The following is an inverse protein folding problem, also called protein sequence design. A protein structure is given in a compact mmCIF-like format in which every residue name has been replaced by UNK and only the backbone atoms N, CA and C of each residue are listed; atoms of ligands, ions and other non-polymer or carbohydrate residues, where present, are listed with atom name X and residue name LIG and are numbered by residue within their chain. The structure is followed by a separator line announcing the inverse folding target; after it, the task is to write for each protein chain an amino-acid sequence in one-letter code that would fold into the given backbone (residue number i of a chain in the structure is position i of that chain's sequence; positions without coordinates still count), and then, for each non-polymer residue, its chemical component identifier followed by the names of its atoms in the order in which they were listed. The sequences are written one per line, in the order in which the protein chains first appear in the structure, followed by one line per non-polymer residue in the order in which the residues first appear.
data_IF_096326074425
#
_entry.id   IF_096326074425
#
_cell.length_a   1.000
_cell.length_b   1.000
_cell.length_c   1.000
_cell.angle_alpha   90.00
_cell.angle_beta   90.00
_cell.angle_gamma   90.00
#
_symmetry.space_group_name_H-M   'P 1'
#
loop_
_entity.id
_entity.type
_entity.pdbx_description
1 polymer ?
#
# COMPACT_ATOMS: atom_id res chain seq x y z
N UNK A 1 -10.59 15.58 7.81
CA UNK A 1 -9.33 14.81 6.60
C UNK A 1 -8.63 13.76 7.69
N UNK A 2 -8.24 12.62 6.93
CA UNK A 2 -6.82 11.87 7.69
C UNK A 2 -6.09 12.67 7.33
N UNK A 3 -4.91 12.73 8.37
CA UNK A 3 -3.64 12.71 8.36
C UNK A 3 -3.09 11.32 8.85
N UNK A 4 -1.75 11.60 7.98
CA UNK A 4 -0.37 10.36 8.87
C UNK A 4 1.04 11.04 8.66
N UNK A 5 1.46 10.97 10.27
CA UNK A 5 2.55 11.84 10.56
C UNK A 5 3.04 11.04 11.78
N UNK A 6 4.88 11.04 11.51
CA UNK A 6 5.61 10.37 12.37
C UNK A 6 6.38 11.49 13.02
N UNK A 7 6.93 10.42 14.04
CA UNK A 7 8.14 11.48 14.77
C UNK A 7 9.18 10.32 15.03
N UNK A 8 10.87 10.79 15.50
CA UNK A 8 11.83 10.02 16.28
C UNK A 8 11.49 10.38 17.81
N UNK A 9 11.11 8.88 18.31
CA UNK A 9 10.40 8.61 19.51
C UNK A 9 11.55 9.43 20.76
N UNK A 10 13.07 9.35 20.55
CA UNK A 10 13.72 10.11 21.59
C UNK A 10 13.91 11.47 21.14
N UNK A 11 13.79 12.10 20.21
CA UNK A 11 14.14 13.23 20.21
C UNK A 11 12.58 14.08 20.01
N UNK A 12 12.84 15.40 20.57
CA UNK A 12 11.56 16.04 20.80
C UNK A 12 11.83 17.41 19.51
N UNK A 13 11.47 16.26 18.19
CA UNK A 13 11.05 16.81 16.54
C UNK A 13 9.94 16.72 16.59
N UNK A 14 9.95 17.56 15.68
CA UNK A 14 8.15 18.00 14.96
C UNK A 14 7.94 17.04 14.51
N UNK A 15 6.23 16.43 14.34
CA UNK A 15 5.79 15.94 13.79
C UNK A 15 5.89 16.13 11.84
N UNK A 16 6.52 14.85 11.22
CA UNK A 16 6.92 14.98 10.19
C UNK A 16 5.57 14.64 9.45
N UNK A 17 4.87 15.55 8.51
CA UNK A 17 3.28 15.07 8.12
C UNK A 17 3.60 14.02 6.61
N UNK A 18 2.98 12.56 6.57
CA UNK A 18 3.54 12.06 5.80
C UNK A 18 2.12 11.96 4.64
N UNK A 19 1.32 12.16 4.91
CA UNK A 19 -0.13 11.92 4.23
C UNK A 19 -1.16 12.79 5.05
N UNK A 20 -2.13 13.00 3.84
CA UNK A 20 -3.11 14.09 3.59
C UNK A 20 -4.43 13.43 2.93
N UNK A 21 -5.01 12.81 3.04
CA UNK A 21 -6.48 12.46 2.71
C UNK A 21 -8.02 13.32 3.01
N UNK A 22 -8.66 13.53 2.69
CA UNK A 22 -10.23 13.87 2.51
C UNK A 22 -11.33 12.63 2.54
N UNK A 23 -11.75 12.23 3.41
CA UNK A 23 -13.03 11.85 2.98
C UNK A 23 -14.35 12.09 2.64
N UNK A 24 -15.14 12.35 1.78
CA UNK A 24 -15.73 12.74 1.09
C UNK A 24 -17.47 12.58 2.27
N UNK A 25 -17.84 13.35 2.69
CA UNK A 25 -19.24 12.68 3.32
C UNK A 25 -20.51 11.92 2.67
N UNK A 26 -20.47 12.30 1.16
CA UNK A 26 -20.95 11.36 0.51
C UNK A 26 -20.91 10.05 -0.15
N UNK A 27 -20.63 9.14 -0.61
CA UNK A 27 -19.99 7.96 -1.20
C UNK A 27 -20.67 8.02 -2.94
N UNK A 28 -20.24 8.95 -3.84
CA UNK A 28 -20.75 9.23 -4.89
C UNK A 28 -19.98 7.47 -5.41
N UNK A 29 -20.73 6.66 -5.81
CA UNK A 29 -20.16 5.19 -6.37
C UNK A 29 -20.28 5.30 -7.64
N UNK A 30 -20.13 6.23 -8.47
CA UNK A 30 -19.96 6.23 -9.96
C UNK A 30 -18.43 5.52 -10.35
N UNK A 31 -17.64 5.92 -9.68
CA UNK A 31 -16.44 5.24 -9.98
C UNK A 31 -15.91 3.40 -10.38
N UNK A 32 -16.46 2.76 -9.87
CA UNK A 32 -16.95 1.24 -9.34
C UNK A 32 -17.69 0.57 -10.25
N UNK A 33 -18.38 1.64 -11.15
CA UNK A 33 -19.75 0.83 -12.64
C UNK A 33 -18.93 0.47 -13.78
N UNK A 34 -17.54 -0.16 -13.30
CA UNK A 34 -16.83 -0.93 -14.32
C UNK A 34 -16.74 -2.17 -14.60
N UNK A 35 -16.51 -3.09 -15.57
CA UNK A 35 -16.53 -4.29 -15.48
C UNK A 35 -14.62 -4.30 -15.89
N UNK A 36 -14.35 -6.18 -15.30
CA UNK A 36 -13.27 -6.34 -15.80
C UNK A 36 -12.85 -6.38 -17.19
N UNK A 37 -11.89 -6.30 -18.23
CA UNK A 37 -11.51 -6.25 -19.80
C UNK A 37 -11.17 -8.12 -19.80
N UNK A 38 -11.79 -8.48 -20.95
CA UNK A 38 -11.09 -9.43 -21.36
C UNK A 38 -9.41 -9.57 -21.38
N UNK A 39 -8.85 -10.84 -20.65
CA UNK A 39 -7.46 -10.56 -21.28
C UNK A 39 -7.33 -11.12 -22.57
N UNK A 40 -6.15 -10.40 -22.84
CA UNK A 40 -5.73 -10.80 -24.30
C UNK A 40 -5.62 -12.19 -24.77
N UNK A 41 -6.29 -12.80 -26.03
CA UNK A 41 -5.82 -14.06 -26.65
C UNK A 41 -4.65 -14.09 -27.50
N UNK A 42 -3.62 -14.25 -26.28
CA UNK A 42 -1.92 -14.24 -26.99
C UNK A 42 -1.35 -14.39 -25.62
N UNK A 43 0.03 -14.67 -25.33
CA UNK A 43 0.70 -14.93 -24.57
C UNK A 43 0.76 -13.76 -24.13
N UNK A 44 1.39 -13.50 -22.48
CA UNK A 44 1.26 -12.86 -21.66
C UNK A 44 3.04 -12.22 -22.43
N UNK A 45 3.17 -10.85 -22.16
CA UNK A 45 4.38 -9.84 -22.47
C UNK A 45 5.09 -10.18 -22.11
N UNK A 46 4.76 -10.22 -20.15
CA UNK A 46 5.93 -10.03 -19.26
C UNK A 46 5.34 -11.34 -18.08
N UNK A 47 6.12 -12.43 -17.43
CA UNK A 47 5.63 -13.53 -16.38
C UNK A 47 5.86 -13.04 -15.37
N UNK A 48 5.68 -13.23 -14.24
CA UNK A 48 5.95 -12.97 -12.92
C UNK A 48 7.60 -12.83 -12.94
N UNK A 49 7.91 -13.77 -13.24
CA UNK A 49 9.67 -14.10 -12.96
C UNK A 49 10.38 -12.21 -13.40
N UNK A 50 9.96 -12.66 -14.80
CA UNK A 50 10.38 -11.05 -16.04
C UNK A 50 9.82 -10.25 -14.95
N UNK A 51 8.27 -9.64 -14.82
CA UNK A 51 8.33 -8.56 -14.01
C UNK A 51 9.06 -8.30 -12.59
N UNK A 52 9.81 -9.26 -11.84
CA UNK A 52 10.52 -9.36 -10.16
C UNK A 52 11.78 -8.99 -10.88
N UNK A 53 12.42 -9.49 -11.88
CA UNK A 53 13.47 -9.23 -12.31
C UNK A 53 13.45 -7.50 -13.04
N UNK A 54 12.37 -7.48 -13.15
CA UNK A 54 12.58 -5.56 -14.17
C UNK A 54 12.22 -4.61 -12.97
N UNK A 55 11.92 -4.80 -11.60
CA UNK A 55 11.14 -3.87 -10.48
C UNK A 55 12.70 -3.97 -9.78
N UNK A 56 13.41 -5.19 -9.48
CA UNK A 56 14.84 -5.59 -9.24
C UNK A 56 15.97 -4.80 -9.82
N UNK A 57 15.79 -4.46 -10.88
CA UNK A 57 16.83 -3.61 -11.61
C UNK A 57 16.85 -2.13 -11.72
N UNK A 58 15.38 -1.65 -11.10
CA UNK A 58 15.41 -0.61 -10.88
C UNK A 58 15.14 0.04 -9.29
N UNK A 59 15.71 -1.20 -8.49
CA UNK A 59 15.73 -0.85 -6.96
C UNK A 59 14.77 -1.45 -6.16
N UNK A 60 13.51 -1.64 -6.57
CA UNK A 60 12.40 -2.23 -6.46
C UNK A 60 12.90 -3.77 -5.81
N UNK A 61 12.73 -4.33 -4.96
CA UNK A 61 12.95 -5.86 -3.67
C UNK A 61 11.72 -5.96 -3.40
N UNK A 62 10.94 -6.73 -3.94
CA UNK A 62 9.84 -7.24 -3.64
C UNK A 62 10.07 -8.46 -3.09
N UNK A 63 9.51 -8.33 -1.31
CA UNK A 63 9.88 -9.74 -0.57
C UNK A 63 8.65 -11.02 -1.02
N UNK A 64 8.49 -11.79 -0.53
CA UNK A 64 6.96 -12.92 -0.67
C UNK A 64 6.00 -12.36 -0.80
N UNK A 65 5.54 -11.61 0.17
CA UNK A 65 4.43 -11.26 0.17
C UNK A 65 3.73 -10.38 -0.91
N UNK A 66 4.62 -9.44 -1.49
CA UNK A 66 4.01 -8.37 -2.07
C UNK A 66 4.21 -8.90 -3.93
N UNK A 67 4.74 -10.33 -4.08
CA UNK A 67 5.44 -11.12 -5.24
C UNK A 67 3.66 -11.23 -5.89
N UNK A 68 3.08 -10.61 -6.46
CA UNK A 68 1.96 -10.80 -6.49
C UNK A 68 1.06 -10.74 -8.05
N UNK A 69 2.10 -9.64 -8.74
CA UNK A 69 2.07 -10.03 -10.45
C UNK A 69 2.21 -11.72 -10.63
N UNK A 70 1.31 -12.07 -11.43
CA UNK A 70 1.87 -13.73 -12.36
C UNK A 70 1.76 -13.46 -13.48
N UNK A 71 1.04 -12.60 -14.03
CA UNK A 71 1.59 -12.31 -15.86
C UNK A 71 0.96 -10.81 -16.48
N UNK A 72 1.49 -9.84 -16.81
CA UNK A 72 0.97 -8.94 -17.67
C UNK A 72 1.37 -8.47 -18.75
N UNK A 73 0.19 -8.30 -19.66
CA UNK A 73 -0.36 -8.10 -21.35
C UNK A 73 0.19 -6.27 -21.57
N UNK A 74 0.98 -5.38 -22.23
CA UNK A 74 1.18 -4.17 -22.37
C UNK A 74 0.52 -3.75 -24.03
N UNK A 75 -0.69 -3.06 -23.72
CA UNK A 75 -1.62 -2.39 -24.78
C UNK A 75 -1.09 -1.38 -25.25
N UNK A 76 -0.57 -0.55 -25.62
CA UNK A 76 0.26 1.32 -25.79
C UNK A 76 0.24 1.47 -24.48
N UNK A 77 -1.17 2.10 -23.93
CA UNK A 77 -1.26 2.83 -22.36
C UNK A 77 -1.30 2.58 -21.61
N UNK A 78 -1.99 1.36 -21.71
CA UNK A 78 -2.33 0.47 -20.93
C UNK A 78 -1.54 -0.71 -20.52
N UNK A 79 -1.99 -1.48 -18.96
CA UNK A 79 -1.38 -2.57 -18.84
C UNK A 79 -2.53 -3.35 -18.17
N UNK A 80 -2.53 -5.02 -18.53
CA UNK A 80 -3.34 -5.76 -17.79
C UNK A 80 -2.31 -6.57 -17.57
N UNK A 81 -3.47 -6.93 -16.17
CA UNK A 81 -1.93 -8.31 -15.34
C UNK A 81 -3.00 -8.70 -14.32
N UNK A 82 -2.46 -10.51 -14.42
CA UNK A 82 -2.93 -10.86 -13.88
C UNK A 82 -2.91 -11.32 -12.61
N UNK A 83 -3.08 -10.84 -10.95
CA UNK A 83 -3.07 -11.51 -9.67
C UNK A 83 -2.84 -12.42 -9.37
N UNK A 84 -2.18 -12.55 -8.36
CA UNK A 84 -2.12 -13.98 -7.39
C UNK A 84 -1.75 -13.75 -6.10
N UNK A 85 -2.36 -14.47 -5.38
CA UNK A 85 -2.69 -14.14 -3.80
C UNK A 85 -1.33 -14.75 -3.45
N UNK A 86 -0.02 -14.74 -2.68
CA UNK A 86 0.94 -15.02 -2.37
C UNK A 86 0.63 -15.63 -0.97
N UNK A 87 0.99 -16.97 -0.42
CA UNK A 87 0.49 -17.80 0.20
C UNK A 87 1.00 -17.23 1.56
N UNK A 88 1.91 -16.43 1.41
CA UNK A 88 2.34 -15.37 2.91
C UNK A 88 1.44 -14.42 3.36
N UNK A 89 0.68 -13.96 2.86
CA UNK A 89 -0.84 -13.17 2.94
C UNK A 89 -2.06 -13.49 3.01
N UNK A 90 -2.48 -15.19 2.25
CA UNK A 90 -3.52 -15.82 2.62
C UNK A 90 -4.52 -15.47 4.15
N UNK A 91 -3.61 -15.62 5.48
CA UNK A 91 -4.58 -15.58 6.50
C UNK A 91 -4.70 -14.52 6.77
N UNK A 92 -4.25 -12.78 6.27
CA UNK A 92 -4.67 -12.03 6.54
C UNK A 92 -6.09 -11.28 5.71
N UNK A 93 -6.59 -11.84 4.74
CA UNK A 93 -7.08 -11.50 3.55
C UNK A 93 -8.55 -11.42 4.39
N UNK A 94 -9.24 -11.85 4.98
CA UNK A 94 -10.43 -11.79 5.84
C UNK A 94 -10.42 -10.97 6.53
N UNK A 95 -9.37 -10.56 7.37
CA UNK A 95 -9.36 -9.14 8.07
C UNK A 95 -9.46 -7.92 7.47
N UNK A 96 -8.91 -7.91 6.40
CA UNK A 96 -8.95 -6.76 5.59
C UNK A 96 -10.06 -6.59 4.16
N UNK A 97 -10.79 -5.23 3.77
CA UNK A 97 -11.24 -5.00 2.76
C UNK A 97 -10.66 -5.19 1.79
N UNK A 98 -9.49 -4.99 1.54
CA UNK A 98 -7.98 -5.46 0.45
C UNK A 98 -6.88 -5.47 0.89
N UNK A 99 -6.12 -6.40 0.95
CA UNK A 99 -4.74 -6.41 1.06
C UNK A 99 -3.92 -5.62 0.60
N UNK A 100 -2.82 -4.66 1.52
CA UNK A 100 -1.99 -3.68 0.74
C UNK A 100 -1.26 -4.44 -0.23
N UNK A 101 -0.10 -5.75 0.03
CA UNK A 101 0.71 -5.83 -1.50
C UNK A 101 -0.35 -6.07 -2.57
N UNK A 102 -1.36 -6.61 -2.55
CA UNK A 102 -2.46 -6.79 -3.72
C UNK A 102 -2.85 -5.46 -4.49
N UNK A 103 -2.96 -3.93 -3.31
CA UNK A 103 -2.90 -2.45 -4.35
C UNK A 103 -1.43 -2.36 -4.71
N UNK A 104 0.06 -2.51 -4.26
CA UNK A 104 1.03 -2.20 -4.93
C UNK A 104 1.10 -3.49 -5.99
N UNK A 105 0.84 -4.42 -6.31
CA UNK A 105 0.89 -5.01 -7.52
C UNK A 105 -0.04 -4.47 -8.75
N UNK A 106 -0.58 -3.66 -8.30
CA UNK A 106 -1.15 -3.02 -9.28
C UNK A 106 -0.03 -1.44 -9.52
N UNK A 107 0.58 -0.80 -8.57
CA UNK A 107 1.09 -0.15 -8.61
C UNK A 107 2.92 -0.53 -9.37
N UNK A 108 2.90 -2.04 -8.94
CA UNK A 108 3.96 -2.53 -9.82
C UNK A 108 4.46 -2.15 -11.29
N UNK A 109 3.16 -2.24 -11.72
CA UNK A 109 2.71 -2.30 -13.19
C UNK A 109 3.10 -1.40 -13.91
N UNK A 110 3.61 0.17 -13.69
CA UNK A 110 3.95 1.15 -13.78
C UNK A 110 5.44 0.65 -14.66
N UNK A 111 6.20 -0.45 -14.61
CA UNK A 111 7.44 -1.01 -14.72
C UNK A 111 7.12 -1.78 -16.15
N UNK A 112 6.50 -2.14 -16.48
CA UNK A 112 5.69 -2.84 -17.32
C UNK A 112 5.28 -1.91 -18.39
N UNK A 113 4.80 -1.02 -17.70
CA UNK A 113 4.25 0.31 -18.63
C UNK A 113 4.99 1.13 -19.63
N UNK A 114 6.48 1.50 -18.55
CA UNK A 114 7.78 1.69 -18.93
C UNK A 114 8.44 1.17 -20.20
N UNK A 115 8.71 0.04 -19.65
CA UNK A 115 9.25 -0.52 -20.68
C UNK A 115 8.88 -1.35 -21.80
N UNK A 116 7.76 -1.21 -22.31
CA UNK A 116 7.49 -1.71 -23.40
C UNK A 116 7.29 -0.28 -24.26
N UNK A 117 8.26 0.38 -24.09
CA UNK A 117 9.10 1.51 -24.78
C UNK A 117 10.30 1.63 -25.09
N UNK A 118 10.91 1.37 -26.05
CA UNK A 118 12.47 1.73 -26.27
C UNK A 118 12.91 2.90 -25.73
N UNK A 119 14.33 2.81 -25.37
CA UNK A 119 14.85 3.59 -24.76
C UNK A 119 14.33 4.19 -22.95
N UNK A 120 13.99 3.14 -22.64
CA UNK A 120 13.91 3.31 -21.16
C UNK A 120 14.58 2.88 -20.05
N UNK A 121 16.21 2.81 -20.15
CA UNK A 121 16.72 1.76 -19.18
C UNK A 121 17.30 3.27 -18.32
N UNK A 122 16.64 3.94 -17.81
CA UNK A 122 17.45 5.26 -16.59
C UNK A 122 17.09 4.61 -15.27
N UNK A 123 17.01 3.44 -15.12
CA UNK A 123 17.44 3.14 -13.95
C UNK A 123 16.41 3.94 -12.71
N UNK A 124 15.19 4.31 -13.36
CA UNK A 124 13.97 5.44 -12.73
C UNK A 124 13.18 4.07 -11.98
N UNK A 125 12.87 4.16 -10.93
CA UNK A 125 11.50 3.66 -10.43
C UNK A 125 10.45 5.22 -10.18
N UNK A 126 9.25 4.57 -10.34
CA UNK A 126 7.81 5.38 -9.97
C UNK A 126 7.06 5.24 -9.25
N UNK A 127 6.95 6.42 -7.83
CA UNK A 127 6.62 6.19 -6.66
C UNK A 127 5.43 6.96 -6.65
N UNK A 128 4.18 6.38 -5.70
CA UNK A 128 3.63 7.51 -5.92
C UNK A 128 3.33 8.56 -4.94
N UNK A 129 2.99 9.78 -5.67
CA UNK A 129 2.88 10.79 -4.91
C UNK A 129 1.52 11.75 -4.54
N UNK A 130 1.06 11.33 -5.46
CA UNK A 130 -0.48 12.05 -5.23
C UNK A 130 -1.62 11.22 -5.76
N UNK A 131 -2.69 10.71 -4.53
CA UNK A 131 -3.63 10.22 -5.63
C UNK A 131 -4.80 11.30 -5.64
N UNK A 132 -5.67 11.37 -6.87
CA UNK A 132 -6.95 11.92 -6.88
C UNK A 132 -7.83 11.64 -6.22
N UNK A 133 -8.43 10.70 -6.85
CA UNK A 133 -9.73 10.27 -5.92
C UNK A 133 -9.69 8.49 -6.05
N UNK A 134 -9.63 7.92 -4.75
CA UNK A 134 -10.13 6.59 -4.69
C UNK A 134 -11.24 6.09 -4.58
N UNK A 135 -11.69 4.80 -4.64
CA UNK A 135 -13.42 4.92 -4.13
C UNK A 135 -13.04 2.62 -4.20
N UNK A 136 -13.66 2.07 -3.22
CA UNK A 136 -13.19 0.50 -2.89
C UNK A 136 -14.97 0.33 -2.95
N UNK A 137 -14.94 -1.00 -2.82
CA UNK A 137 -16.50 -1.41 -2.38
C UNK A 137 -16.26 -2.01 -1.35
N UNK A 138 -17.05 -1.97 -0.37
CA UNK A 138 -17.14 -2.85 1.12
C UNK A 138 -18.05 -3.83 0.83
N UNK A 139 -18.14 -4.58 -0.20
CA UNK A 139 -18.42 -5.81 -0.69
C UNK A 139 -17.71 -7.11 -0.33
N UNK A 140 -15.80 -6.82 -0.13
CA UNK A 140 -15.25 -7.65 -0.04
C UNK A 140 -15.03 -8.54 -1.23
N UNK A 141 -13.90 -8.08 -1.92
CA UNK A 141 -13.61 -9.02 -2.96
C UNK A 141 -11.75 -9.24 -3.55
N UNK A 142 -11.01 -10.35 -3.07
CA UNK A 142 -10.46 -10.37 -3.62
C UNK A 142 -9.46 -10.19 -5.20
N UNK A 143 -8.96 -9.36 -5.42
CA UNK A 143 -8.43 -9.05 -6.76
C UNK A 143 -7.57 -10.24 -7.38
N UNK A 144 -7.89 -9.94 -8.74
CA UNK A 144 -7.46 -11.43 -9.55
C UNK A 144 -6.66 -10.78 -10.78
N UNK A 145 -7.45 -9.27 -11.26
CA UNK A 145 -7.30 -8.67 -12.02
C UNK A 145 -6.68 -6.96 -12.08
N UNK A 146 -5.68 -6.35 -12.33
CA UNK A 146 -5.37 -5.11 -12.34
C UNK A 146 -5.48 -4.91 -13.64
N UNK A 147 -6.04 -3.20 -13.41
CA UNK A 147 -5.65 -2.38 -15.14
C UNK A 147 -5.39 -1.19 -14.74
N UNK A 148 -3.65 -1.24 -15.56
CA UNK A 148 -3.26 0.12 -15.49
C UNK A 148 -2.88 1.32 -16.61
N UNK A 149 -3.74 2.45 -16.78
CA UNK A 149 -3.54 3.36 -17.90
C UNK A 149 -2.98 4.50 -17.56
N UNK A 150 -2.21 4.98 -18.46
CA UNK A 150 -1.56 6.51 -19.01
C UNK A 150 -2.58 6.84 -18.90
N UNK A 151 -2.39 8.10 -18.82
CA UNK A 151 -3.33 9.39 -18.86
C UNK A 151 -2.35 10.54 -19.80
N UNK A 152 -0.87 10.78 -18.81
CA UNK A 152 0.02 11.82 -19.40
C UNK A 152 1.33 11.04 -18.59
N UNK A 153 2.52 11.35 -19.31
CA UNK A 153 3.67 11.46 -18.86
C UNK A 153 4.68 12.67 -19.61
N UNK A 154 5.54 12.92 -18.60
CA UNK A 154 6.91 13.77 -18.63
C UNK A 154 7.60 12.96 -18.55
N UNK A 155 9.14 13.91 -18.48
CA UNK A 155 10.05 12.50 -18.37
C UNK A 155 10.56 12.11 -16.69
N UNK A 156 9.39 13.26 -15.68
CA UNK A 156 9.88 12.69 -14.47
C UNK A 156 8.78 12.37 -13.86
N UNK A 157 7.52 12.24 -14.52
CA UNK A 157 6.27 12.00 -13.79
C UNK A 157 5.40 11.19 -14.82
N UNK A 158 4.33 10.53 -14.39
CA UNK A 158 2.91 9.83 -15.26
C UNK A 158 2.01 10.05 -14.41
N UNK A 159 0.63 10.68 -15.23
CA UNK A 159 -0.26 10.55 -14.48
C UNK A 159 -1.28 9.15 -14.48
N UNK A 160 -1.39 8.65 -14.24
CA UNK A 160 -2.71 6.77 -14.42
C UNK A 160 -3.53 6.67 -13.85
N UNK A 161 -4.01 5.93 -14.55
CA UNK A 161 -5.49 5.43 -13.49
C UNK A 161 -5.36 3.54 -13.24
N UNK A 162 -6.03 3.34 -11.64
CA UNK A 162 -6.11 2.13 -11.57
C UNK A 162 -7.29 1.68 -11.43
N UNK A 163 -7.21 0.19 -11.79
CA UNK A 163 -8.95 -0.49 -11.15
C UNK A 163 -8.19 -1.52 -11.03
N UNK A 164 -8.77 -2.50 -10.09
CA UNK A 164 -8.68 -3.80 -9.72
C UNK A 164 -10.23 -4.36 -10.03
N UNK A 165 -10.05 -5.59 -10.04
CA UNK A 165 -10.83 -6.68 -10.67
C UNK A 165 -11.06 -8.22 -9.94
N UNK A 166 -12.18 -8.12 -8.91
CA UNK A 166 -12.37 -9.49 -8.77
C UNK A 166 -12.98 -10.79 -9.66
N UNK A 167 -13.11 -11.58 -9.23
CA UNK A 167 -13.08 -12.91 -10.18
C UNK A 167 -14.21 -13.07 -10.96
N UNK A 168 -15.46 -12.36 -10.24
CA UNK A 168 -16.84 -12.08 -11.02
C UNK A 168 -16.64 -10.76 -12.38
N UNK A 169 -15.35 -10.29 -12.32
CA UNK A 169 -15.25 -9.09 -12.81
C UNK A 169 -15.68 -7.86 -12.91
N UNK A 170 -16.12 -7.69 -11.05
CA UNK A 170 -16.58 -6.61 -10.75
C UNK A 170 -15.27 -5.60 -10.03
N UNK A 171 -15.78 -4.12 -10.52
CA UNK A 171 -14.52 -3.25 -9.49
C UNK A 171 -14.34 -3.40 -8.45
N UNK A 172 -13.48 -3.57 -7.37
CA UNK A 172 -13.37 -4.01 -6.21
C UNK A 172 -12.47 -2.14 -5.54
N UNK A 173 -11.54 -1.82 -6.44
CA UNK A 173 -10.92 -0.67 -5.86
C UNK A 173 -10.57 0.46 -7.69
N UNK A 174 -10.73 1.21 -7.24
CA UNK A 174 -10.42 2.25 -8.51
C UNK A 174 -10.06 3.66 -7.96
N UNK A 175 -8.40 3.81 -8.72
CA UNK A 175 -7.68 4.97 -8.30
C UNK A 175 -7.72 5.52 -9.80
N UNK A 176 -7.85 7.19 -9.73
CA UNK A 176 -8.32 8.08 -10.65
C UNK A 176 -6.97 9.39 -10.22
N UNK A 177 -6.32 9.39 -11.37
CA UNK A 177 -5.68 10.92 -11.43
C UNK A 177 -4.34 10.61 -10.60
N UNK A 178 -3.85 8.88 -10.76
CA UNK A 178 -2.61 8.96 -9.81
C UNK A 178 -1.57 10.00 -9.73
N UNK A 179 -0.62 10.36 -9.59
CA UNK A 179 0.36 10.95 -10.15
C UNK A 179 1.75 10.42 -9.20
N UNK A 180 2.46 9.85 -10.47
CA UNK A 180 4.03 8.53 -9.80
C UNK A 180 4.94 10.07 -10.16
N UNK A 181 5.59 9.53 -9.41
CA UNK A 181 7.03 10.42 -9.43
C UNK A 181 8.21 9.68 -10.02
N UNK A 182 9.14 10.07 -10.71
CA UNK A 182 10.47 9.31 -11.00
C UNK A 182 11.35 9.37 -9.78
N UNK A 183 12.22 8.58 -9.48
CA UNK A 183 13.05 8.62 -8.45
C UNK A 183 14.09 7.51 -8.81
N UNK A 184 15.09 7.81 -8.09
CA UNK A 184 16.50 6.73 -8.53
C UNK A 184 16.29 6.46 -7.07
N UNK A 185 16.41 5.01 -6.82
CA UNK A 185 16.74 4.41 -5.64
C UNK A 185 18.06 4.28 -5.11
N UNK A 186 18.96 4.66 -4.38
CA UNK A 186 20.08 4.49 -4.06
C UNK A 186 20.13 3.22 -3.10
N UNK A 187 20.83 2.26 -2.98
CA UNK A 187 20.59 1.28 -1.56
C UNK A 187 21.79 2.28 -0.73
N UNK A 188 21.41 2.74 -0.33
CA UNK A 188 22.42 3.17 0.99
C UNK A 188 22.15 1.36 1.70
N UNK A 189 23.30 1.12 2.12
CA UNK A 189 23.25 0.11 2.88
C UNK A 189 23.79 0.29 4.30
N UNK A 190 23.90 1.33 4.65
CA UNK A 190 23.60 2.12 6.28
C UNK A 190 22.37 2.11 6.63
N UNK A 191 21.83 0.98 7.12
CA UNK A 191 20.22 1.60 7.50
C UNK A 191 20.32 1.88 9.04
N UNK A 192 19.79 2.81 9.15
CA UNK A 192 19.39 2.70 10.38
C UNK A 192 18.03 1.75 10.66
N UNK A 193 18.05 0.96 11.55
CA UNK A 193 16.76 0.51 11.83
C UNK A 193 15.80 1.65 12.35
N UNK A 194 14.98 1.83 11.68
CA UNK A 194 13.94 2.92 12.27
C UNK A 194 12.70 1.66 13.07
N UNK A 195 12.63 1.97 14.01
CA UNK A 195 11.30 1.46 14.80
C UNK A 195 10.42 2.02 15.10
N UNK A 196 9.12 1.74 14.49
CA UNK A 196 7.81 2.59 14.51
C UNK A 196 6.88 2.06 15.37
N UNK A 197 6.22 2.82 15.78
CA UNK A 197 5.24 2.32 16.80
C UNK A 197 3.84 3.73 16.61
N UNK A 198 2.50 2.87 16.45
CA UNK A 198 1.58 3.21 15.90
C UNK A 198 0.59 3.45 17.00
N UNK A 199 0.54 4.90 17.17
CA UNK A 199 -0.18 5.88 18.17
C UNK A 199 -0.74 6.52 17.87
N UNK A 200 -2.25 6.11 18.26
CA UNK A 200 -3.62 6.81 17.81
C UNK A 200 -3.97 8.15 18.05
N UNK A 201 -3.57 8.91 18.07
CA UNK A 201 -4.36 10.34 18.49
C UNK A 201 -5.51 11.42 17.81
N UNK A 202 -6.00 11.65 19.04
CA UNK A 202 -7.13 12.19 17.94
C UNK A 202 -6.51 13.56 17.70
N UNK A 203 -6.73 14.47 16.20
CA UNK A 203 -6.33 16.04 15.70
C UNK A 203 -7.16 16.65 16.93
N UNK A 204 -6.36 17.94 16.99
CA UNK A 204 -6.68 18.98 17.48
C UNK A 204 -7.66 19.91 16.40
N UNK A 205 -9.05 19.24 16.11
CA UNK A 205 -9.72 19.88 14.97
C UNK A 205 -10.94 20.42 15.86
N UNK A 206 -11.29 21.61 15.26
CA UNK A 206 -12.91 22.30 15.91
C UNK A 206 -13.74 21.50 16.64
N UNK A 207 -13.71 21.71 18.46
CA UNK A 207 -15.01 21.23 17.98
C UNK A 207 -15.93 21.63 17.85
N UNK A 208 -16.35 20.64 17.14
CA UNK A 208 -17.81 20.21 16.26
C UNK A 208 -18.61 19.71 17.54
N UNK A 209 -19.08 20.29 18.15
CA UNK A 209 -20.16 19.39 19.15
C UNK A 209 -20.65 17.90 18.60
N UNK A 210 -20.30 16.92 18.79
CA UNK A 210 -21.01 15.91 18.42
C UNK A 210 -21.67 15.69 19.14
N UNK A 211 -23.28 15.40 18.59
CA UNK A 211 -24.35 14.67 19.49
C UNK A 211 -24.05 13.67 19.48
N UNK A 212 -23.94 13.43 20.83
CA UNK A 212 -23.09 12.08 21.10
C UNK A 212 -24.61 10.98 20.63
N UNK A 213 -24.83 10.71 19.84
CA UNK A 213 -26.04 9.65 19.50
C UNK A 213 -24.89 8.42 19.11
N UNK A 214 -25.90 7.98 20.49
CA UNK A 214 -24.27 6.64 20.41
C UNK A 214 -24.66 5.70 19.25
N UNK A 215 -23.24 5.92 18.84
CA UNK A 215 -22.71 5.22 18.04
C UNK A 215 -21.64 4.10 18.23
N UNK A 216 -22.96 2.65 18.17
CA UNK A 216 -22.46 1.43 18.75
C UNK A 216 -21.13 1.45 18.83
N UNK A 217 -20.32 1.22 20.27
CA UNK A 217 -19.04 0.77 20.12
C UNK A 217 -18.44 0.20 19.25
N UNK A 218 -17.51 0.76 18.33
CA UNK A 218 -16.81 -0.08 17.27
C UNK A 218 -16.25 -1.39 17.98
N UNK A 219 -16.32 -2.69 17.12
CA UNK A 219 -15.89 -4.08 17.19
C UNK A 219 -14.58 -3.78 18.01
N UNK A 220 -13.64 -2.65 17.28
CA UNK A 220 -12.20 -2.76 17.38
C UNK A 220 -12.18 -1.73 18.91
N UNK A 221 -13.54 -0.91 19.57
CA UNK A 221 -13.12 -0.59 20.60
C UNK A 221 -13.13 -2.23 22.37
N UNK A 222 -14.14 -3.00 21.44
CA UNK A 222 -14.45 -4.33 22.29
C UNK A 222 -13.37 -5.26 22.12
N UNK A 223 -12.70 -5.25 21.04
CA UNK A 223 -11.07 -5.92 20.82
C UNK A 223 -10.04 -5.59 21.52
N UNK A 224 -9.93 -4.13 21.62
CA UNK A 224 -8.76 -3.56 22.02
C UNK A 224 -9.31 -3.98 23.94
N UNK A 225 -10.61 -3.50 24.48
CA UNK A 225 -10.76 -4.13 25.69
C UNK A 225 -10.39 -5.22 26.53
N UNK A 226 -10.92 -6.60 25.17
CA UNK A 226 -10.65 -7.53 25.72
C UNK A 226 -9.04 -7.88 25.67
N UNK A 227 -8.32 -7.19 24.67
CA UNK A 227 -7.19 -7.20 24.56
C UNK A 227 -6.48 -6.73 25.92
N UNK A 228 -7.05 -6.01 26.25
CA UNK A 228 -6.31 -5.42 27.64
C UNK A 228 -6.51 -6.03 29.23
N UNK A 229 -7.46 -6.86 28.62
CA UNK A 229 -8.32 -7.51 29.96
C UNK A 229 -6.85 -8.87 30.30
N UNK A 230 -6.53 -9.33 28.64
CA UNK A 230 -5.90 -10.52 28.94
C UNK A 230 -4.30 -10.15 29.55
N UNK A 231 -4.18 -11.11 31.13
CA UNK A 231 -3.17 -11.42 31.98
C UNK A 231 -1.82 -11.82 31.42
N UNK A 232 -1.86 -12.10 30.26
CA UNK A 232 -0.74 -12.97 29.46
C UNK A 232 0.16 -11.77 28.64
N UNK A 233 -1.59 -10.70 28.12
CA UNK A 233 -0.59 -9.69 27.41
C UNK A 233 -0.30 -9.01 28.03
N UNK A 234 -1.01 -7.84 28.80
CA UNK A 234 -0.77 -7.10 29.77
C UNK A 234 0.96 -7.03 30.89
N UNK A 235 0.99 -8.56 31.11
CA UNK A 235 2.25 -8.76 31.55
C UNK A 235 3.59 -9.31 30.57
N UNK A 236 3.46 -9.37 29.27
CA UNK A 236 3.67 -9.29 28.36
C UNK A 236 4.35 -8.25 27.70
N UNK A 237 3.62 -7.27 27.57
CA UNK A 237 3.73 -5.52 27.23
C UNK A 237 4.62 -4.58 28.66
N UNK A 238 4.26 -5.23 29.60
CA UNK A 238 4.86 -4.25 30.76
C UNK A 238 6.24 -4.94 31.50
N UNK A 239 6.16 -6.68 30.85
CA UNK A 239 7.54 -6.55 31.91
C UNK A 239 8.52 -7.56 30.91
N UNK A 240 8.15 -8.08 29.66
CA UNK A 240 8.99 -8.58 28.21
C UNK A 240 9.52 -7.85 27.44
N UNK A 241 8.23 -6.95 27.25
CA UNK A 241 8.85 -5.92 25.83
C UNK A 241 9.97 -5.07 26.40
N UNK A 242 10.17 -4.37 27.64
CA UNK A 242 10.87 -3.21 27.84
C UNK A 242 12.23 -4.29 28.25
N UNK A 243 12.20 -5.36 28.50
CA UNK A 243 13.39 -6.39 28.88
C UNK A 243 14.15 -6.13 27.27
N UNK A 244 13.34 -6.73 26.09
CA UNK A 244 13.58 -6.93 24.82
C UNK A 244 14.04 -5.74 24.25
N UNK A 245 13.78 -4.56 24.49
CA UNK A 245 14.29 -3.14 24.42
C UNK A 245 15.42 -2.81 24.83
N UNK A 246 15.87 -2.97 25.99
CA UNK A 246 17.51 -3.22 26.34
C UNK A 246 17.87 -3.70 25.84
N UNK A 247 17.74 -5.41 25.72
CA UNK A 247 18.61 -6.37 25.12
C UNK A 247 19.30 -6.22 23.90
N UNK A 248 18.13 -5.45 22.54
CA UNK A 248 17.96 -5.17 21.78
C UNK A 248 18.74 -4.14 21.29
N UNK A 249 18.48 -2.73 22.39
CA UNK A 249 19.35 -1.35 22.56
C UNK A 249 21.31 -2.04 22.81
N UNK A 250 21.42 -2.85 23.86
CA UNK A 250 22.94 -3.16 24.09
C UNK A 250 23.64 -3.88 22.87
N UNK A 251 22.66 -5.06 22.23
CA UNK A 251 23.11 -5.75 20.91
C UNK A 251 23.41 -4.87 19.92
N UNK A 252 22.95 -3.55 19.70
CA UNK A 252 23.40 -2.80 18.94
C UNK A 252 24.26 -1.64 18.85
N UNK A 253 24.71 -1.41 20.38
CA UNK A 253 25.80 -0.65 21.21
C UNK A 253 27.40 -1.40 20.91
N UNK A 254 27.22 -2.35 21.37
CA UNK A 254 28.32 -3.95 21.29
C UNK A 254 28.47 -4.03 19.58
N UNK A 255 27.42 -3.74 18.28
CA UNK A 255 28.09 -4.24 17.26
C UNK A 255 28.86 -2.53 16.59
N UNK A 256 28.75 -1.66 17.47
CA UNK A 256 29.23 -0.48 16.87
C UNK A 256 30.60 0.13 17.83
N UNK A 257 31.18 -0.62 18.76
CA UNK A 257 32.35 -0.86 18.86
C UNK A 257 33.17 -1.56 18.55
#
# INVERSE_FOLDING_TARGET
ALRISSRTLMQREDWVQHVVARLPGEARGVLLDTRAPALPARPADFTGEQHLAMTCAVGLNYGPAYQTVAAAWVEGERVLAQLVVPAAIEHELASLHLHPALLDGAFQLITELLASRQGHDDGLAFIPVKLGRIAFTNAGGVPVLAEVRQRKRTAHSLLVDFTLFDASGAAVLAIKDARMRAVRLQYDRSGDIKRMAHVGQAAPGAVVPVQRNAVACSPLAEALQCLADEPAQVRYLNEVEPLLDVLCSSFVLDAVE
#
